data_IF_923002258323
#
_entry.id   IF_923002258323
#
_cell.length_a   1.000
_cell.length_b   1.000
_cell.length_c   1.000
_cell.angle_alpha   90.00
_cell.angle_beta   90.00
_cell.angle_gamma   90.00
#
_symmetry.space_group_name_H-M   'P 1'
#
loop_
_entity.id
_entity.type
_entity.pdbx_description
1 polymer ?
#
# COMPACT_ATOMS: atom_id res chain seq x y z
N UNK A 1 8.75 -14.87 2.02
CA UNK A 1 8.72 -14.34 3.76
C UNK A 1 7.86 -13.78 4.22
N UNK A 2 7.07 -14.58 4.76
CA UNK A 2 5.89 -13.80 5.53
C UNK A 2 6.42 -12.92 6.79
N UNK A 3 6.46 -11.32 6.19
CA UNK A 3 6.93 -10.18 7.02
C UNK A 3 5.60 -10.38 8.20
N UNK A 4 6.33 -10.21 9.62
CA UNK A 4 4.89 -10.51 11.08
C UNK A 4 4.56 -9.57 10.93
N UNK A 5 2.84 -9.11 11.22
CA UNK A 5 2.01 -7.97 11.32
C UNK A 5 2.40 -6.96 12.19
N UNK A 6 3.79 -6.78 13.25
CA UNK A 6 3.92 -5.72 13.73
C UNK A 6 4.90 -4.88 13.04
N UNK A 7 6.18 -5.71 11.86
CA UNK A 7 7.10 -4.90 11.07
C UNK A 7 6.00 -3.92 10.06
N UNK A 8 4.97 -3.66 9.85
CA UNK A 8 4.68 -3.29 9.52
C UNK A 8 3.69 -1.65 9.56
N UNK A 9 3.63 -1.34 10.88
CA UNK A 9 3.30 -0.49 11.12
C UNK A 9 4.32 0.43 12.57
N UNK A 10 5.73 0.16 12.08
CA UNK A 10 7.08 0.52 12.53
C UNK A 10 8.18 1.31 12.05
N UNK A 11 8.99 1.93 11.75
CA UNK A 11 9.96 2.49 10.62
C UNK A 11 10.94 1.28 11.48
N UNK A 12 12.22 1.05 10.52
CA UNK A 12 13.11 0.43 11.09
C UNK A 12 14.36 1.62 12.19
N UNK A 13 14.29 1.29 13.38
CA UNK A 13 15.18 1.77 14.13
C UNK A 13 16.73 1.66 13.92
N UNK A 14 17.60 0.80 13.44
CA UNK A 14 18.80 0.46 12.92
C UNK A 14 18.84 1.66 11.45
N UNK A 15 20.01 2.35 11.31
CA UNK A 15 20.19 2.98 10.07
C UNK A 15 20.41 1.75 8.77
N UNK A 16 19.36 1.94 7.80
CA UNK A 16 19.55 1.32 6.94
C UNK A 16 20.46 0.83 5.59
N UNK A 17 20.82 -0.07 5.79
CA UNK A 17 22.16 -0.36 4.36
C UNK A 17 22.13 0.36 3.10
N UNK A 18 22.84 0.64 3.38
CA UNK A 18 23.03 1.42 1.78
C UNK A 18 22.52 2.70 1.30
N UNK A 19 22.72 3.57 2.65
CA UNK A 19 21.84 4.88 2.25
C UNK A 19 22.51 5.84 1.80
N UNK A 20 22.03 6.71 1.12
CA UNK A 20 23.23 7.64 -0.31
C UNK A 20 21.61 8.99 -0.25
N UNK A 21 22.40 9.91 -1.03
CA UNK A 21 21.59 11.01 -1.50
C UNK A 21 21.54 11.04 -2.71
N UNK A 22 21.64 9.72 -3.37
CA UNK A 22 21.69 9.59 -5.69
C UNK A 22 19.58 9.51 -5.41
N UNK A 23 19.51 10.36 -6.66
CA UNK A 23 17.95 10.78 -6.71
C UNK A 23 17.86 8.87 -7.62
N UNK A 24 16.87 8.65 -7.09
CA UNK A 24 16.13 6.75 -7.75
C UNK A 24 15.29 6.80 -8.31
N UNK A 25 15.41 6.70 -9.38
CA UNK A 25 14.47 7.16 -10.60
C UNK A 25 13.52 5.43 -11.03
N UNK A 26 14.41 4.23 -10.87
CA UNK A 26 14.11 3.05 -11.32
C UNK A 26 14.39 1.96 -10.02
N UNK A 27 13.35 1.12 -10.07
CA UNK A 27 13.45 0.47 -8.91
C UNK A 27 14.77 -0.83 -9.13
N UNK A 28 15.45 -1.12 -10.44
CA UNK A 28 16.92 -1.86 -10.43
C UNK A 28 18.13 -0.53 -9.66
N UNK A 29 17.67 0.63 -9.39
CA UNK A 29 18.94 1.36 -8.66
C UNK A 29 18.20 1.58 -7.39
N UNK A 30 17.62 0.80 -6.77
CA UNK A 30 17.03 0.87 -5.31
C UNK A 30 18.15 -0.17 -4.51
N UNK A 31 18.32 0.46 -3.82
CA UNK A 31 19.57 -0.69 -2.52
C UNK A 31 19.01 -0.72 -1.22
N UNK A 32 17.64 0.23 -0.75
CA UNK A 32 17.16 -0.01 0.55
C UNK A 32 15.59 0.46 0.33
N UNK A 33 14.80 -0.41 1.49
CA UNK A 33 13.73 -0.03 1.16
C UNK A 33 13.03 0.01 2.84
N UNK A 34 11.91 0.54 2.75
CA UNK A 34 10.62 0.22 3.75
C UNK A 34 9.41 0.52 3.20
N UNK A 35 8.82 -0.74 4.39
CA UNK A 35 7.29 -1.35 4.34
C UNK A 35 6.57 -0.52 5.27
N UNK A 36 5.62 0.34 5.19
CA UNK A 36 4.62 0.70 6.41
C UNK A 36 3.34 0.78 6.01
N UNK A 37 2.73 -0.35 6.36
CA UNK A 37 1.24 -0.05 5.79
C UNK A 37 0.26 -0.27 7.08
N UNK A 38 0.53 -0.11 8.31
CA UNK A 38 -0.43 0.11 9.47
C UNK A 38 0.39 1.41 9.98
N UNK A 39 -0.26 2.57 9.88
CA UNK A 39 -0.47 4.34 10.21
C UNK A 39 -0.53 3.97 11.63
N UNK A 40 -1.72 3.42 12.03
CA UNK A 40 -2.53 3.44 13.60
C UNK A 40 -1.52 3.70 14.73
N UNK A 41 0.06 3.36 14.61
CA UNK A 41 0.55 3.43 15.97
C UNK A 41 1.26 5.35 16.07
N UNK A 42 0.94 5.85 14.74
CA UNK A 42 1.14 7.58 14.79
C UNK A 42 0.29 8.17 15.20
N UNK A 43 0.05 9.15 16.11
CA UNK A 43 -0.61 9.73 16.94
C UNK A 43 -1.59 11.07 15.88
N UNK A 44 -1.03 11.34 14.61
CA UNK A 44 -1.38 12.19 13.34
C UNK A 44 -0.83 11.90 11.78
N UNK A 45 -1.80 12.28 11.02
CA UNK A 45 -1.18 12.35 9.71
C UNK A 45 -0.31 12.78 9.67
N UNK A 46 -0.04 14.38 9.96
CA UNK A 46 1.31 14.92 9.88
C UNK A 46 2.51 14.10 10.47
N UNK A 47 2.23 13.47 11.77
CA UNK A 47 3.57 12.61 12.53
C UNK A 47 3.95 11.57 11.67
N UNK A 48 2.83 10.63 10.85
CA UNK A 48 3.22 9.67 10.04
C UNK A 48 3.97 9.99 8.60
N UNK A 49 3.39 11.10 8.30
CA UNK A 49 3.87 11.99 6.72
C UNK A 49 5.71 12.09 7.19
N UNK A 50 5.73 13.05 8.35
CA UNK A 50 7.35 13.34 9.03
C UNK A 50 8.13 12.42 8.96
N UNK A 51 7.56 11.10 9.70
CA UNK A 51 9.02 9.91 10.01
C UNK A 51 9.02 9.65 8.87
N UNK A 52 7.95 9.03 7.71
CA UNK A 52 8.29 8.82 6.43
C UNK A 52 9.39 9.50 5.77
N UNK A 53 9.14 11.11 6.06
CA UNK A 53 9.58 12.00 5.33
C UNK A 53 11.41 11.91 5.48
N UNK A 54 11.54 11.92 7.32
CA UNK A 54 13.10 11.40 8.03
C UNK A 54 13.55 10.50 7.56
N UNK A 55 12.93 9.15 6.29
CA UNK A 55 13.70 8.01 6.28
C UNK A 55 14.44 8.18 5.15
N UNK A 56 15.81 8.07 5.07
CA UNK A 56 17.05 7.81 4.34
C UNK A 56 16.71 6.96 3.43
N UNK A 57 15.78 6.00 2.91
CA UNK A 57 15.05 4.79 2.35
C UNK A 57 15.29 5.42 0.50
N UNK A 58 15.77 4.72 -0.29
CA UNK A 58 15.87 4.54 -1.57
C UNK A 58 14.33 4.46 -2.46
N UNK A 59 13.60 3.48 -1.21
CA UNK A 59 12.00 3.42 -1.85
C UNK A 59 11.34 3.11 -0.32
N UNK A 60 10.17 3.48 -0.18
CA UNK A 60 8.54 3.46 0.72
C UNK A 60 7.71 2.82 -0.35
N UNK A 61 7.12 1.42 0.62
CA UNK A 61 5.89 0.78 0.56
C UNK A 61 5.01 1.39 1.35
N UNK A 62 3.91 2.37 0.85
CA UNK A 62 3.16 2.37 1.95
C UNK A 62 1.53 2.47 1.50
N UNK A 63 0.57 2.34 2.03
CA UNK A 63 -0.74 2.80 2.31
C UNK A 63 -1.11 3.81 1.41
N UNK A 64 -1.89 3.64 -0.43
CA UNK A 64 -2.65 4.96 -0.29
C UNK A 64 -3.47 5.55 1.35
N UNK A 65 -3.78 4.75 2.07
CA UNK A 65 -4.86 6.07 2.61
C UNK A 65 -4.06 6.10 4.00
N UNK A 66 -4.54 7.06 4.87
CA UNK A 66 -4.38 7.32 6.14
C UNK A 66 -5.44 7.53 6.75
N UNK A 67 -6.24 6.85 7.55
CA UNK A 67 -7.25 6.21 8.01
C UNK A 67 -8.24 6.31 6.83
N UNK A 68 -9.10 7.11 6.50
CA UNK A 68 -10.42 7.03 5.55
C UNK A 68 -10.18 7.72 4.24
N UNK A 69 -8.91 8.72 4.50
CA UNK A 69 -8.49 9.41 3.56
C UNK A 69 -7.08 9.25 2.77
N UNK A 70 -7.29 9.21 1.76
CA UNK A 70 -6.33 9.40 0.67
C UNK A 70 -5.06 10.51 1.01
N UNK A 71 -3.52 10.11 0.74
CA UNK A 71 -2.62 10.88 0.98
C UNK A 71 -2.93 12.19 -1.05
N UNK A 72 -2.74 13.24 -0.48
CA UNK A 72 -2.57 13.91 -1.73
C UNK A 72 -1.17 13.97 -2.81
N UNK A 73 -1.46 14.57 -3.37
CA UNK A 73 -0.19 14.60 -4.43
C UNK A 73 0.64 15.35 -4.38
N UNK A 74 0.36 16.36 -3.27
CA UNK A 74 1.14 17.31 -2.93
C UNK A 74 2.17 16.36 -1.70
N UNK A 75 1.25 15.48 -0.82
CA UNK A 75 2.17 15.02 -0.02
C UNK A 75 3.11 13.61 -0.35
N UNK A 76 2.33 13.02 -1.08
CA UNK A 76 3.46 11.80 -1.83
C UNK A 76 4.93 12.84 -2.49
N UNK A 77 4.49 14.20 -2.86
CA UNK A 77 5.44 14.24 -3.98
C UNK A 77 6.94 15.01 -2.93
N UNK A 78 5.97 15.15 -1.54
CA UNK A 78 7.07 15.76 -1.03
C UNK A 78 7.51 14.24 0.17
N UNK A 79 6.90 13.10 0.10
CA UNK A 79 7.31 11.88 0.40
C UNK A 79 8.57 11.53 -0.57
N UNK A 80 8.76 11.66 -2.04
CA UNK A 80 9.60 11.48 -2.93
C UNK A 80 11.00 12.00 -2.85
N UNK A 81 10.69 12.95 -2.07
CA UNK A 81 12.23 13.76 -1.95
C UNK A 81 12.87 13.36 0.01
N UNK A 82 14.27 12.47 -0.75
CA UNK A 82 15.03 12.36 0.81
C UNK A 82 15.52 13.65 1.47
N UNK A 83 15.88 13.05 2.96
CA UNK A 83 16.18 14.19 4.08
C UNK A 83 18.16 14.76 3.55
N UNK A 84 18.49 13.53 2.76
CA UNK A 84 19.63 13.77 2.36
C UNK A 84 20.25 14.61 1.03
N UNK A 85 18.55 14.68 0.38
CA UNK A 85 18.77 15.21 -0.81
C UNK A 85 18.46 14.09 -2.08
N UNK A 86 18.76 14.49 -3.12
CA UNK A 86 18.08 13.23 -4.30
C UNK A 86 16.40 12.93 -3.86
N UNK A 87 15.92 12.47 -4.93
CA UNK A 87 14.66 12.14 -5.17
C UNK A 87 14.91 10.19 -5.00
N UNK A 88 13.62 9.85 -4.33
CA UNK A 88 13.15 8.48 -3.76
C UNK A 88 11.85 7.59 -4.79
N UNK A 89 11.80 6.78 -4.73
CA UNK A 89 10.84 6.31 -5.22
C UNK A 89 9.76 5.88 -4.20
N UNK A 90 8.16 5.97 -4.34
CA UNK A 90 7.05 5.54 -3.44
C UNK A 90 6.17 4.94 -4.47
N UNK A 91 5.66 3.76 -3.85
CA UNK A 91 4.38 2.91 -4.37
C UNK A 91 3.87 2.69 -3.12
N UNK A 92 2.66 2.78 -3.83
CA UNK A 92 1.17 2.50 -3.22
C UNK A 92 1.09 1.13 -3.00
N UNK A 93 0.66 0.50 -1.67
CA UNK A 93 -0.17 -0.96 -1.59
C UNK A 93 -0.92 -1.13 -2.29
N UNK A 94 -1.08 -1.94 -3.17
CA UNK A 94 -2.34 -2.75 -3.58
C UNK A 94 -2.44 -4.24 -3.24
N UNK A 95 -3.48 -4.84 -2.54
CA UNK A 95 -4.04 -6.24 -2.29
C UNK A 95 -4.85 -6.63 -4.11
N UNK A 96 -4.47 -7.30 -4.56
CA UNK A 96 -5.17 -7.63 -5.78
C UNK A 96 -5.69 -9.10 -5.62
N UNK A 97 -5.18 -10.04 -4.63
CA UNK A 97 -6.32 -10.97 -4.27
C UNK A 97 -6.65 -11.20 -3.29
N UNK A 98 -7.35 -9.79 -2.38
CA UNK A 98 -7.95 -9.71 -1.29
C UNK A 98 -8.90 -8.47 -1.16
N UNK A 99 -9.69 -8.57 -0.60
CA UNK A 99 -10.60 -6.91 -0.25
C UNK A 99 -10.67 -6.88 1.30
N UNK A 100 -10.36 -5.89 1.39
CA UNK A 100 -10.24 -5.63 3.09
C UNK A 100 -11.95 -4.69 3.39
N UNK A 101 -12.55 -4.74 4.77
CA UNK A 101 -13.55 -4.43 4.82
C UNK A 101 -13.61 -3.29 5.39
N UNK A 102 -12.31 -2.38 5.63
CA UNK A 102 -12.23 -1.07 6.20
C UNK A 102 -11.90 -0.30 4.96
N UNK A 103 -11.80 -0.74 3.39
CA UNK A 103 -11.38 0.09 2.34
C UNK A 103 -12.58 0.82 2.05
N UNK A 104 -12.17 1.98 1.23
CA UNK A 104 -13.46 2.84 0.79
C UNK A 104 -14.04 2.31 0.40
N UNK A 105 -13.95 1.41 -0.57
CA UNK A 105 -14.77 0.63 -1.86
C UNK A 105 -15.50 -0.40 -1.07
N UNK A 106 -15.38 -0.79 -0.10
CA UNK A 106 -16.00 -1.69 0.84
C UNK A 106 -17.35 -1.18 1.30
N UNK A 107 -18.61 -2.40 0.85
CA UNK A 107 -20.13 -1.94 0.72
C UNK A 107 -20.88 -3.02 2.69
N UNK A 108 -20.73 -2.33 3.29
CA UNK A 108 -21.15 -2.91 4.48
C UNK A 108 -22.24 -3.44 4.36
N UNK A 109 -22.96 -3.94 3.80
CA UNK A 109 -23.79 -5.15 3.11
C UNK A 109 -22.99 -6.31 2.64
N UNK A 110 -21.93 -6.43 2.40
CA UNK A 110 -21.03 -7.77 1.76
C UNK A 110 -20.87 -8.47 3.34
N UNK A 111 -20.84 -7.87 4.10
CA UNK A 111 -20.66 -8.70 5.23
C UNK A 111 -21.91 -9.81 5.68
N UNK A 112 -23.30 -9.53 5.29
CA UNK A 112 -24.25 -10.21 5.45
C UNK A 112 -24.45 -11.27 3.92
N UNK A 113 -24.55 -10.01 3.12
CA UNK A 113 -24.76 -10.55 1.84
C UNK A 113 -23.55 -10.46 0.82
N UNK A 114 -22.47 -11.69 0.57
CA UNK A 114 -21.52 -11.65 -0.38
C UNK A 114 -21.74 -11.54 -1.74
N UNK A 115 -20.91 -10.54 -2.50
CA UNK A 115 -21.09 -11.13 -4.23
C UNK A 115 -20.41 -12.18 -4.12
N UNK A 116 -20.78 -12.30 -5.50
CA UNK A 116 -20.46 -13.99 -6.04
C UNK A 116 -18.27 -14.11 -5.85
N UNK A 117 -18.12 -13.02 -6.78
CA UNK A 117 -16.24 -12.86 -6.44
C UNK A 117 -15.76 -12.53 -4.54
N UNK A 118 -16.49 -12.48 -4.03
CA UNK A 118 -16.22 -12.24 -2.70
C UNK A 118 -15.78 -13.82 -1.72
N UNK A 119 -15.02 -14.11 -1.40
CA UNK A 119 -14.77 -15.34 -0.89
C UNK A 119 -14.97 -15.39 0.42
N UNK A 120 -14.38 -16.57 1.13
CA UNK A 120 -14.11 -16.37 2.82
C UNK A 120 -12.94 -15.15 3.32
N UNK A 121 -13.17 -14.58 4.79
CA UNK A 121 -12.16 -13.94 4.82
C UNK A 121 -10.93 -14.87 5.43
N UNK A 122 -9.72 -14.16 5.27
CA UNK A 122 -8.71 -15.17 5.22
C UNK A 122 -8.25 -14.86 6.64
N UNK A 123 -8.05 -16.38 7.25
CA UNK A 123 -8.17 -16.62 8.69
C UNK A 123 -6.65 -16.37 9.32
N UNK A 124 -5.86 -16.07 9.03
CA UNK A 124 -4.57 -14.97 9.26
C UNK A 124 -4.71 -13.50 9.50
N UNK A 125 -5.81 -13.16 8.34
CA UNK A 125 -5.95 -11.67 8.60
C UNK A 125 -7.45 -11.42 8.26
N UNK A 126 -7.95 -11.67 9.46
CA UNK A 126 -9.93 -11.53 9.50
C UNK A 126 -10.32 -10.19 8.85
N UNK A 127 -9.83 -9.53 8.65
CA UNK A 127 -10.64 -8.40 8.14
C UNK A 127 -10.52 -8.23 6.52
N UNK A 128 -9.34 -8.79 5.95
CA UNK A 128 -9.49 -9.35 4.25
C UNK A 128 -9.99 -10.38 4.13
N UNK A 129 -11.00 -10.40 2.85
CA UNK A 129 -11.38 -11.56 2.19
C UNK A 129 -11.13 -11.74 0.94
N UNK A 130 -10.81 -12.74 0.92
CA UNK A 130 -9.94 -13.91 -1.01
C UNK A 130 -11.02 -13.35 -1.83
N UNK A 131 -10.51 -13.13 -2.82
CA UNK A 131 -11.75 -12.71 -4.43
C UNK A 131 -10.90 -13.64 -5.46
N UNK A 132 -12.31 -14.00 -6.02
CA UNK A 132 -12.23 -14.25 -7.41
C UNK A 132 -11.50 -13.28 -8.18
N UNK A 133 -9.96 -12.88 -8.24
CA UNK A 133 -9.68 -12.19 -8.99
C UNK A 133 -9.45 -12.18 -10.37
N UNK A 134 -10.00 -13.19 -11.03
CA UNK A 134 -10.50 -13.25 -12.29
C UNK A 134 -12.16 -12.63 -12.89
N UNK A 135 -12.68 -12.50 -11.29
CA UNK A 135 -14.06 -11.87 -11.79
C UNK A 135 -13.94 -10.48 -12.21
N UNK A 136 -15.24 -9.98 -13.12
CA UNK A 136 -14.87 -8.65 -14.02
C UNK A 136 -15.55 -7.27 -12.90
N UNK A 137 -16.35 -7.76 -11.49
CA UNK A 137 -16.75 -6.75 -10.58
C UNK A 137 -15.83 -6.33 -10.04
N UNK A 138 -14.65 -7.39 -9.58
CA UNK A 138 -13.17 -7.40 -8.52
C UNK A 138 -12.19 -6.60 -9.27
N UNK A 139 -12.29 -6.52 -10.29
CA UNK A 139 -11.21 -5.94 -11.69
C UNK A 139 -11.59 -4.63 -11.66
N UNK A 140 -12.79 -4.40 -11.80
CA UNK A 140 -13.25 -2.72 -11.82
C UNK A 140 -13.29 -1.72 -10.99
N UNK A 141 -13.12 -2.49 -9.28
CA UNK A 141 -12.33 -1.89 -8.35
C UNK A 141 -11.06 -1.29 -8.55
N UNK A 142 -10.37 -2.28 -8.92
CA UNK A 142 -8.73 -2.37 -8.78
C UNK A 142 -8.53 -1.37 -10.04
N UNK A 143 -9.44 -1.43 -11.12
CA UNK A 143 -8.66 -0.76 -12.38
C UNK A 143 -9.88 -0.78 -13.63
N UNK A 144 -9.59 0.21 -14.41
CA UNK A 144 -10.77 0.18 -15.36
C UNK A 144 -12.22 1.25 -15.22
N UNK A 145 -11.82 1.90 -14.13
CA UNK A 145 -13.14 2.78 -13.91
C UNK A 145 -12.34 4.08 -13.27
N UNK A 146 -13.69 4.71 -13.80
CA UNK A 146 -13.13 6.25 -12.96
C UNK A 146 -12.71 6.33 -11.60
N UNK A 147 -13.14 5.86 -10.96
CA UNK A 147 -13.24 5.53 -9.21
C UNK A 147 -12.05 4.34 -8.74
N UNK A 148 -11.66 3.49 -9.69
CA UNK A 148 -10.78 2.01 -9.31
C UNK A 148 -9.61 2.90 -8.41
N UNK A 149 -9.03 1.73 -7.75
CA UNK A 149 -8.12 2.17 -6.49
C UNK A 149 -6.87 2.90 -7.11
N UNK A 150 -6.37 2.05 -8.26
CA UNK A 150 -5.29 1.96 -9.27
C UNK A 150 -5.12 3.71 -9.87
N UNK A 151 -6.28 4.18 -10.23
CA UNK A 151 -6.64 5.59 -10.84
C UNK A 151 -6.44 6.49 -9.25
N UNK A 152 -6.62 6.39 -8.44
CA UNK A 152 -6.71 7.20 -6.90
C UNK A 152 -4.88 7.02 -6.80
N UNK A 153 -4.50 5.84 -7.01
CA UNK A 153 -2.83 6.03 -6.77
C UNK A 153 -2.31 6.48 -7.62
N UNK A 154 -2.53 6.88 -9.34
CA UNK A 154 -2.10 7.34 -10.02
C UNK A 154 -2.25 8.99 -9.72
N UNK A 155 -3.65 9.24 -9.27
CA UNK A 155 -3.99 11.04 -9.08
C UNK A 155 -3.10 11.27 -7.97
N UNK A 156 -3.14 10.77 -7.14
CA UNK A 156 -2.03 11.04 -5.47
C UNK A 156 -0.74 10.87 -6.06
N UNK A 157 -0.06 10.45 -7.30
CA UNK A 157 1.19 10.84 -7.59
C UNK A 157 2.06 9.83 -7.17
N UNK A 158 1.92 8.46 -6.95
CA UNK A 158 2.87 7.54 -6.50
C UNK A 158 3.54 7.17 -7.58
N UNK A 159 4.84 6.78 -7.94
CA UNK A 159 5.23 6.03 -8.47
C UNK A 159 5.00 4.87 -9.46
N UNK A 160 4.36 4.29 -8.78
CA UNK A 160 3.76 2.69 -9.07
C UNK A 160 2.69 2.11 -8.01
N UNK A 161 2.37 0.54 -8.33
CA UNK A 161 1.78 0.02 -7.31
C UNK A 161 2.74 -0.97 -6.56
N UNK A 162 3.06 -1.42 -5.52
CA UNK A 162 3.32 -2.93 -4.96
C UNK A 162 2.13 -3.75 -4.92
N UNK A 163 2.06 -4.79 -5.49
CA UNK A 163 0.95 -5.90 -5.76
C UNK A 163 1.32 -6.61 -5.22
N UNK A 164 0.18 -6.88 -4.11
CA UNK A 164 0.52 -8.25 -2.79
C UNK A 164 -0.96 -9.37 -3.33
N UNK A 165 -0.78 -10.31 -2.63
CA UNK A 165 -1.40 -11.45 -3.00
C UNK A 165 -1.57 -11.48 -4.18
N UNK A 166 -0.35 -11.69 -5.06
CA UNK A 166 -0.01 -12.23 -6.41
C UNK A 166 -0.71 -13.94 -6.36
N UNK A 167 -0.66 -14.47 -5.33
CA UNK A 167 -0.94 -16.03 -5.60
C UNK A 167 -2.28 -16.47 -4.72
N UNK A 168 -2.63 -15.51 -5.00
CA UNK A 168 -4.07 -15.66 -4.38
C UNK A 168 -4.86 -16.93 -5.71
N UNK A 169 -4.61 -17.08 -6.80
CA UNK A 169 -4.90 -18.60 -7.43
C UNK A 169 -4.56 -19.95 -6.59
N UNK A 170 -3.47 -19.78 -6.01
CA UNK A 170 -3.30 -20.99 -5.26
C UNK A 170 -4.38 -21.14 -4.19
N UNK A 171 -5.39 -20.47 -3.78
CA UNK A 171 -6.59 -20.72 -2.80
C UNK A 171 -8.12 -21.23 -3.63
N UNK A 172 -7.60 -21.12 -4.94
CA UNK A 172 -8.85 -21.56 -5.56
C UNK A 172 -8.41 -23.09 -6.65
N UNK A 173 -7.85 -23.50 -6.34
CA UNK A 173 -7.30 -25.02 -6.66
C UNK A 173 -7.92 -25.96 -6.24
#
# INVERSE_FOLDING_TARGET
>A
MTVPRRELDVLPQEPLTGENSRSVAQLAAVRNFVILLNPGRFESRAAYLAALRASPADLLIIDLYYGAAPLTRREVARLQEKPQGGRRLVLAYLSVGEAADYRPYWQKHWAAKRPDWLAQPNPAWPDSYRVKYWSRPWRRILYGSADAYLDEIIDAGFDGAFLDVMDAWQTFQ
#
